data_IF_892964962922
#
_entry.id   IF_892964962922
#
_cell.length_a   1.000
_cell.length_b   1.000
_cell.length_c   1.000
_cell.angle_alpha   90.00
_cell.angle_beta   90.00
_cell.angle_gamma   90.00
#
_symmetry.space_group_name_H-M   'P 1'
#
loop_
_entity.id
_entity.type
_entity.pdbx_description
1 polymer ?
#
# COMPACT_ATOMS: atom_id res chain seq x y z
N UNK A 1 -11.02 10.60 22.67
CA UNK A 1 -11.02 10.52 21.20
C UNK A 1 -12.66 10.43 21.34
N UNK A 2 -13.12 11.00 20.05
CA UNK A 2 -14.81 11.42 19.83
C UNK A 2 -15.22 9.43 18.89
N UNK A 3 -16.25 9.26 19.53
CA UNK A 3 -16.51 7.62 18.39
C UNK A 3 -16.99 8.50 17.19
N UNK A 4 -16.87 9.42 16.87
CA UNK A 4 -16.82 9.56 15.15
C UNK A 4 -15.68 9.09 14.99
N UNK A 5 -14.53 9.39 15.35
CA UNK A 5 -12.68 9.24 14.91
C UNK A 5 -12.96 7.35 14.86
N UNK A 6 -13.18 6.59 15.95
CA UNK A 6 -13.26 5.35 16.08
C UNK A 6 -14.19 4.63 14.90
N UNK A 7 -15.79 5.13 14.60
CA UNK A 7 -16.03 4.31 13.41
C UNK A 7 -15.31 4.59 12.02
N UNK A 8 -14.27 6.05 11.72
CA UNK A 8 -13.72 5.93 10.73
C UNK A 8 -12.62 5.14 10.81
N UNK A 9 -12.20 4.73 11.51
CA UNK A 9 -10.84 3.93 12.03
C UNK A 9 -11.45 2.34 11.80
N UNK A 10 -12.46 2.02 12.95
CA UNK A 10 -13.62 0.76 12.52
C UNK A 10 -14.07 0.24 10.72
N UNK A 11 -14.13 1.10 10.23
CA UNK A 11 -14.61 2.02 8.82
C UNK A 11 -13.09 1.06 7.92
N UNK A 12 -12.44 1.18 8.37
CA UNK A 12 -11.04 1.30 7.05
C UNK A 12 -10.54 0.20 7.64
N UNK A 13 -10.67 -0.62 8.54
CA UNK A 13 -10.29 -2.01 9.04
C UNK A 13 -11.30 -2.86 8.29
N UNK A 14 -12.35 -3.00 8.40
CA UNK A 14 -13.42 -3.48 7.96
C UNK A 14 -13.03 -3.44 6.50
N UNK A 15 -13.32 -2.45 5.94
CA UNK A 15 -12.72 -2.21 4.37
C UNK A 15 -11.62 -2.97 3.82
N UNK A 16 -10.21 -2.70 4.43
CA UNK A 16 -9.21 -3.49 4.35
C UNK A 16 -9.13 -4.76 4.41
N UNK A 17 -10.10 -5.18 5.60
CA UNK A 17 -9.89 -6.56 5.28
C UNK A 17 -10.47 -7.42 3.62
N UNK A 18 -11.50 -6.91 3.35
CA UNK A 18 -12.07 -6.97 1.80
C UNK A 18 -10.99 -7.16 1.09
N UNK A 19 -10.76 -6.07 0.89
CA UNK A 19 -9.38 -5.25 -0.21
C UNK A 19 -8.11 -6.75 0.16
N UNK A 20 -7.58 -6.87 1.34
CA UNK A 20 -6.57 -7.89 1.83
C UNK A 20 -7.24 -9.47 1.68
N UNK A 21 -8.21 -9.56 1.52
CA UNK A 21 -8.58 -10.94 1.67
C UNK A 21 -8.66 -11.45 0.32
N UNK A 22 -8.64 -10.53 -0.93
CA UNK A 22 -8.72 -11.37 -2.42
C UNK A 22 -6.79 -11.17 -2.86
N UNK A 23 -6.11 -10.48 -1.96
CA UNK A 23 -4.59 -10.87 -2.61
C UNK A 23 -4.01 -12.01 -2.93
N UNK A 24 -4.25 -13.24 -1.63
CA UNK A 24 -3.37 -14.52 -2.10
C UNK A 24 -4.45 -15.08 -2.96
N UNK A 25 -5.61 -15.01 -3.23
CA UNK A 25 -6.65 -16.17 -3.86
C UNK A 25 -6.95 -15.36 -5.47
N UNK A 26 -6.96 -14.44 -5.74
CA UNK A 26 -7.42 -14.35 -6.95
C UNK A 26 -5.87 -14.47 -7.76
N UNK A 27 -4.41 -14.05 -7.79
CA UNK A 27 -3.57 -15.01 -8.66
C UNK A 27 -3.95 -16.23 -8.82
N UNK A 28 -4.04 -17.05 -8.05
CA UNK A 28 -4.00 -18.79 -8.04
C UNK A 28 -5.69 -19.00 -9.03
N UNK A 29 -6.40 -18.02 -8.66
CA UNK A 29 -7.82 -18.41 -9.32
C UNK A 29 -7.44 -18.05 -10.72
N UNK A 30 -7.00 -16.72 -11.19
CA UNK A 30 -6.93 -16.31 -12.67
C UNK A 30 -5.93 -17.12 -13.17
N UNK A 31 -4.61 -18.11 -12.50
CA UNK A 31 -4.02 -18.73 -13.26
C UNK A 31 -4.18 -20.21 -13.24
N UNK A 32 -4.68 -20.69 -12.50
CA UNK A 32 -5.08 -22.57 -12.04
C UNK A 32 -6.84 -22.26 -12.89
N UNK A 33 -7.63 -21.67 -12.20
CA UNK A 33 -8.71 -21.65 -12.67
C UNK A 33 -9.26 -21.55 -13.63
N UNK A 34 -9.30 -19.92 -14.09
CA UNK A 34 -9.61 -19.28 -14.85
C UNK A 34 -8.53 -19.07 -16.39
N UNK A 35 -7.41 -19.71 -16.44
CA UNK A 35 -6.64 -20.53 -17.42
C UNK A 35 -6.08 -19.06 -18.17
N UNK A 36 -5.94 -18.05 -17.23
CA UNK A 36 -5.07 -16.99 -17.61
C UNK A 36 -3.56 -16.80 -17.80
N UNK A 37 -3.04 -16.67 -18.55
CA UNK A 37 -1.52 -16.40 -18.98
C UNK A 37 -0.69 -15.64 -17.68
N UNK A 38 0.87 -16.13 -17.65
CA UNK A 38 1.09 -15.14 -16.39
C UNK A 38 1.33 -13.42 -16.68
N UNK A 39 1.34 -13.35 -18.14
CA UNK A 39 1.32 -12.14 -18.02
C UNK A 39 -0.10 -11.32 -17.75
N UNK A 40 -1.12 -11.90 -18.43
CA UNK A 40 -2.44 -11.41 -17.90
C UNK A 40 -2.35 -11.32 -16.69
N UNK A 41 -2.39 -12.59 -15.88
CA UNK A 41 -2.15 -12.38 -14.38
C UNK A 41 -1.53 -11.44 -13.80
N UNK A 42 -0.49 -10.90 -13.93
CA UNK A 42 0.15 -9.74 -13.57
C UNK A 42 -0.34 -8.48 -14.04
N UNK A 43 -0.85 -8.15 -15.40
CA UNK A 43 -1.55 -7.20 -15.95
C UNK A 43 -2.80 -6.73 -15.32
N UNK A 44 -3.71 -7.98 -14.52
CA UNK A 44 -4.53 -7.94 -14.16
C UNK A 44 -4.88 -7.24 -12.11
N UNK A 45 -3.15 -8.26 -11.89
CA UNK A 45 -3.14 -7.44 -10.71
C UNK A 45 -2.58 -5.71 -10.38
N UNK A 46 -1.78 -5.61 -11.59
CA UNK A 46 -1.27 -4.13 -11.76
C UNK A 46 -2.50 -3.30 -12.12
N UNK A 47 -3.47 -3.73 -12.71
CA UNK A 47 -5.10 -2.95 -13.55
C UNK A 47 -5.76 -1.85 -11.72
N UNK A 48 -5.58 -3.11 -10.90
CA UNK A 48 -6.18 -2.40 -9.57
C UNK A 48 -4.82 -1.21 -8.99
N UNK A 49 -4.11 -1.25 -8.90
CA UNK A 49 -3.20 -0.37 -8.76
C UNK A 49 -3.08 1.05 -9.21
N UNK A 50 -3.25 0.87 -10.97
CA UNK A 50 -3.35 1.90 -12.09
C UNK A 50 -4.47 2.64 -11.74
N UNK A 51 -5.70 2.08 -11.60
CA UNK A 51 -7.12 2.67 -11.12
C UNK A 51 -6.92 3.05 -9.58
N UNK A 52 -6.37 2.86 -8.87
CA UNK A 52 -6.41 3.22 -7.33
C UNK A 52 -5.70 4.40 -7.15
N UNK A 53 -4.58 4.47 -8.06
CA UNK A 53 -4.31 6.37 -8.56
C UNK A 53 -5.25 6.92 -9.83
N UNK A 54 -5.65 6.56 -9.81
CA UNK A 54 -7.11 7.53 -10.60
C UNK A 54 -8.06 7.86 -9.75
N UNK A 55 -8.61 6.50 -9.26
CA UNK A 55 -9.26 6.91 -7.86
C UNK A 55 -8.96 7.84 -6.92
N UNK A 56 -7.63 7.86 -6.33
CA UNK A 56 -7.16 9.13 -5.66
C UNK A 56 -7.27 10.74 -6.17
N UNK A 57 -7.27 10.62 -7.20
CA UNK A 57 -7.46 12.19 -8.08
C UNK A 57 -8.63 12.20 -7.92
N UNK A 58 -9.92 11.64 -8.65
CA UNK A 58 -10.92 11.51 -8.36
C UNK A 58 -11.77 11.38 -7.06
N UNK A 59 -11.66 10.80 -6.04
CA UNK A 59 -12.10 11.17 -4.56
C UNK A 59 -11.28 12.11 -4.29
N UNK A 60 -10.35 12.99 -4.25
CA UNK A 60 -10.07 14.45 -3.98
C UNK A 60 -11.21 15.22 -4.36
N UNK A 61 -11.31 15.19 -5.60
CA UNK A 61 -12.04 16.49 -6.19
C UNK A 61 -13.41 16.16 -5.94
N UNK A 62 -14.31 14.62 -5.98
CA UNK A 62 -15.67 14.36 -5.19
C UNK A 62 -15.79 15.09 -3.66
N UNK A 63 -14.33 14.69 -2.78
CA UNK A 63 -14.58 15.00 -1.64
C UNK A 63 -14.66 16.28 -1.27
N UNK A 64 -13.65 17.16 -2.39
CA UNK A 64 -13.99 18.36 -1.76
C UNK A 64 -15.54 19.13 -2.54
N UNK A 65 -15.68 18.99 -3.52
CA UNK A 65 -17.19 19.28 -4.54
C UNK A 65 -18.41 18.51 -3.67
N UNK A 66 -18.72 17.31 -3.13
CA UNK A 66 -19.87 16.79 -2.85
C UNK A 66 -19.82 16.18 -1.37
N UNK A 67 -18.50 16.56 -1.03
CA UNK A 67 -18.71 15.89 0.74
C UNK A 67 -18.04 14.35 0.51
N UNK A 68 -17.15 14.77 1.84
CA UNK A 68 -16.09 13.24 2.19
C UNK A 68 -16.63 11.95 2.48
N UNK A 69 -18.23 11.68 2.83
CA UNK A 69 -19.09 10.98 2.92
C UNK A 69 -19.56 10.25 1.43
N UNK A 70 -19.62 11.23 0.65
CA UNK A 70 -20.23 10.94 -0.50
C UNK A 70 -19.01 10.19 -1.58
N UNK A 71 -17.73 10.62 -1.74
CA UNK A 71 -16.95 9.95 -1.88
C UNK A 71 -16.04 8.95 -1.30
N UNK A 72 -16.59 8.21 -0.10
CA UNK A 72 -16.18 7.07 0.78
C UNK A 72 -17.43 6.08 0.44
N UNK A 73 -18.46 6.90 0.25
CA UNK A 73 -19.80 5.66 -0.27
C UNK A 73 -19.66 5.31 -1.35
N UNK A 74 -19.29 6.48 -2.48
CA UNK A 74 -18.67 5.93 -4.05
C UNK A 74 -17.66 4.80 -3.76
N UNK A 75 -16.74 5.04 -3.29
CA UNK A 75 -15.79 4.09 -3.02
C UNK A 75 -16.19 2.85 -2.64
N UNK A 76 -16.82 2.16 -1.63
CA UNK A 76 -17.61 1.87 -1.50
C UNK A 76 -18.41 0.45 -2.31
N UNK A 77 -19.19 1.33 -3.01
CA UNK A 77 -20.07 0.88 -3.80
C UNK A 77 -19.24 0.03 -5.20
N UNK A 78 -17.93 0.99 -5.40
CA UNK A 78 -16.51 0.16 -6.55
C UNK A 78 -16.70 -1.12 -5.61
N UNK A 79 -16.10 -0.97 -4.88
CA UNK A 79 -15.56 -2.33 -4.08
C UNK A 79 -16.85 -3.47 -3.85
N UNK A 80 -18.26 -2.92 -3.83
CA UNK A 80 -19.14 -4.27 -3.89
C UNK A 80 -19.39 -4.09 -5.30
N UNK A 81 -19.57 -3.39 -6.05
CA UNK A 81 -19.32 -3.83 -7.71
C UNK A 81 -17.82 -5.21 -8.32
N UNK A 82 -16.68 -4.76 -7.54
CA UNK A 82 -15.73 -5.15 -8.02
C UNK A 82 -16.13 -6.80 -7.35
N UNK A 83 -16.23 -6.95 -6.05
CA UNK A 83 -17.14 -8.01 -5.37
C UNK A 83 -17.65 -8.77 -6.31
N UNK A 84 -18.79 -8.56 -6.65
CA UNK A 84 -19.57 -9.09 -7.61
C UNK A 84 -19.40 -9.56 -9.25
N UNK A 85 -18.23 -8.40 -9.36
CA UNK A 85 -17.90 -9.46 -11.05
C UNK A 85 -16.89 -9.97 -10.93
N UNK A 86 -16.15 -10.25 -9.51
CA UNK A 86 -15.14 -11.48 -8.97
C UNK A 86 -15.40 -12.83 -8.93
N UNK A 87 -17.04 -12.81 -8.97
CA UNK A 87 -17.50 -14.32 -8.96
C UNK A 87 -17.30 -15.23 -10.04
N UNK A 88 -16.75 -16.28 -9.69
CA UNK A 88 -17.01 -17.63 -10.64
C UNK A 88 -17.63 -17.66 -11.72
N UNK A 89 -17.05 -18.28 -12.60
CA UNK A 89 -17.71 -18.70 -13.81
C UNK A 89 -17.78 -17.23 -14.54
N UNK A 90 -17.69 -16.39 -14.64
CA UNK A 90 -17.80 -14.85 -15.08
C UNK A 90 -16.07 -14.99 -15.87
N UNK A 91 -16.15 -14.22 -17.84
CA UNK A 91 -15.39 -14.39 -18.53
C UNK A 91 -13.96 -13.45 -17.58
N UNK A 92 -12.96 -13.50 -18.24
CA UNK A 92 -11.81 -12.83 -17.86
C UNK A 92 -12.27 -11.00 -17.73
N UNK A 93 -12.96 -10.37 -18.96
CA UNK A 93 -12.61 -9.68 -19.33
C UNK A 93 -13.90 -8.88 -18.37
N UNK A 94 -14.74 -9.24 -17.83
CA UNK A 94 -15.56 -8.69 -16.63
C UNK A 94 -14.92 -8.74 -14.95
N UNK A 95 -13.89 -10.15 -15.51
CA UNK A 95 -12.78 -9.69 -13.94
C UNK A 95 -11.65 -8.52 -14.11
N UNK A 96 -11.54 -8.14 -15.33
CA UNK A 96 -10.71 -6.77 -15.64
C UNK A 96 -11.33 -6.24 -14.74
N UNK A 97 -12.71 -5.61 -15.86
CA UNK A 97 -13.73 -4.86 -15.00
C UNK A 97 -13.80 -4.72 -13.58
N UNK A 98 -13.61 -5.54 -12.77
CA UNK A 98 -13.79 -6.05 -11.30
C UNK A 98 -12.11 -5.41 -10.73
N UNK A 99 -10.93 -5.54 -11.41
CA UNK A 99 -10.14 -5.41 -11.45
C UNK A 99 -10.05 -3.71 -11.11
N UNK A 100 -10.54 -3.25 -12.18
CA UNK A 100 -10.78 -1.30 -12.43
C UNK A 100 -11.81 -0.81 -11.39
N UNK A 101 -12.64 -1.44 -11.54
CA UNK A 101 -13.83 -1.16 -9.93
C UNK A 101 -12.76 -1.41 -8.53
N UNK A 102 -12.68 -2.32 -8.13
CA UNK A 102 -11.69 -2.73 -6.93
C UNK A 102 -10.66 -1.24 -6.91
N UNK A 103 -9.64 -1.63 -7.80
CA UNK A 103 -8.83 -0.27 -7.68
C UNK A 103 -9.69 1.47 -7.53
N UNK A 104 -10.57 1.71 -8.28
CA UNK A 104 -11.47 2.83 -8.02
C UNK A 104 -11.70 2.92 -6.65
N UNK A 105 -12.50 1.84 -6.44
CA UNK A 105 -12.94 1.80 -4.88
C UNK A 105 -11.90 2.18 -3.96
N UNK A 106 -10.69 1.35 -3.69
CA UNK A 106 -9.75 1.80 -2.98
C UNK A 106 -9.21 3.06 -2.80
N UNK A 107 -8.99 3.87 -4.18
CA UNK A 107 -9.05 4.89 -4.32
C UNK A 107 -9.51 6.08 -3.66
N UNK A 108 -10.74 5.80 -3.65
CA UNK A 108 -11.89 6.54 -3.31
C UNK A 108 -12.39 6.29 -1.92
N UNK A 109 -11.99 5.29 -1.44
CA UNK A 109 -11.99 4.78 0.20
C UNK A 109 -10.93 5.12 0.89
N UNK A 110 -9.70 5.34 0.62
CA UNK A 110 -8.12 5.58 1.47
C UNK A 110 -8.54 6.98 1.28
N UNK A 111 -8.67 7.84 0.24
CA UNK A 111 -8.05 8.87 0.57
C UNK A 111 -9.34 9.94 0.66
N UNK A 112 -11.40 9.65 0.79
CA UNK A 112 -11.44 9.87 1.60
C UNK A 112 -12.01 9.42 3.40
N UNK A 113 -11.54 8.59 3.35
CA UNK A 113 -11.15 8.31 4.74
C UNK A 113 -10.12 9.24 5.51
N UNK A 114 -9.26 9.66 4.91
CA UNK A 114 -7.88 9.95 5.35
C UNK A 114 -8.39 11.68 5.61
N UNK A 115 -8.78 11.76 4.97
CA UNK A 115 -9.08 13.21 4.45
C UNK A 115 -10.23 13.60 5.86
N UNK A 116 -11.59 13.06 5.82
CA UNK A 116 -12.41 12.86 6.60
C UNK A 116 -11.78 12.83 8.29
N UNK A 117 -11.05 11.75 8.37
CA UNK A 117 -10.28 11.44 9.29
C UNK A 117 -9.54 13.15 10.31
N UNK A 118 -8.83 13.52 9.02
CA UNK A 118 -8.18 14.84 8.91
C UNK A 118 -9.37 15.77 9.73
N UNK A 119 -10.18 16.15 9.07
CA UNK A 119 -11.43 16.62 9.26
C UNK A 119 -11.90 16.58 10.76
N UNK A 120 -12.58 15.59 11.21
CA UNK A 120 -12.86 15.36 12.70
C UNK A 120 -11.91 16.09 13.37
N UNK A 121 -10.36 15.61 13.10
CA UNK A 121 -9.43 15.86 14.49
C UNK A 121 -9.32 16.81 14.85
N UNK A 122 -9.35 16.89 16.32
CA UNK A 122 -8.66 18.15 17.39
C UNK A 122 -7.54 18.59 16.35
N UNK A 123 -7.13 19.78 15.91
CA UNK A 123 -5.81 20.14 15.62
C UNK A 123 -4.44 19.79 16.13
N UNK A 124 -4.64 19.71 17.74
CA UNK A 124 -3.32 18.70 18.47
C UNK A 124 -3.62 17.80 18.08
N UNK A 125 -4.49 17.02 17.56
CA UNK A 125 -4.35 15.53 17.55
C UNK A 125 -4.39 15.14 16.19
N UNK A 126 -4.30 15.84 15.08
CA UNK A 126 -4.32 15.05 13.82
C UNK A 126 -3.27 13.70 13.84
N UNK A 127 -2.33 14.47 14.15
CA UNK A 127 -1.20 12.97 13.89
C UNK A 127 -1.39 11.72 14.73
N UNK A 128 -1.90 12.28 15.63
CA UNK A 128 -2.44 10.53 16.35
C UNK A 128 -3.90 9.65 15.81
N UNK A 129 -4.76 10.92 15.56
CA UNK A 129 -5.91 10.41 14.46
C UNK A 129 -5.23 9.77 13.23
N UNK A 130 -4.21 10.71 12.56
CA UNK A 130 -4.33 9.73 11.47
C UNK A 130 -2.75 8.51 11.34
N UNK A 131 -2.45 8.54 12.59
CA UNK A 131 -1.30 7.33 12.67
C UNK A 131 -2.63 6.26 13.45
N UNK A 132 -3.81 5.93 14.04
CA UNK A 132 -4.66 5.00 14.34
C UNK A 132 -5.42 4.52 13.19
N UNK A 133 -5.44 5.75 12.31
CA UNK A 133 -6.59 5.47 10.61
C UNK A 133 -5.82 4.48 9.99
N UNK A 134 -4.42 4.85 10.19
CA UNK A 134 -3.02 4.27 9.27
C UNK A 134 -2.94 2.65 10.26
N UNK A 135 -3.37 2.63 11.44
CA UNK A 135 -3.04 1.13 12.18
C UNK A 135 -4.41 -0.24 11.73
N UNK A 136 -5.28 0.80 11.37
CA UNK A 136 -6.85 0.71 10.86
C UNK A 136 -6.79 -0.32 9.48
N UNK A 137 -6.18 0.69 8.71
CA UNK A 137 -5.27 0.45 7.10
C UNK A 137 -4.79 -0.69 6.94
N UNK A 138 -3.57 -0.72 7.60
CA UNK A 138 -2.58 -1.42 7.56
C UNK A 138 -3.02 -2.81 8.64
N UNK A 139 -3.65 -3.06 9.29
CA UNK A 139 -4.47 -3.69 9.86
C UNK A 139 -5.10 -4.66 9.32
N UNK A 140 -6.23 -4.18 8.65
CA UNK A 140 -7.12 -4.67 7.78
C UNK A 140 -6.32 -5.58 6.68
N UNK A 141 -5.35 -4.93 6.05
CA UNK A 141 -4.46 -5.30 5.17
C UNK A 141 -3.49 -6.47 5.20
N UNK A 142 -3.40 -6.78 6.82
CA UNK A 142 -2.27 -7.87 6.96
C UNK A 142 -3.46 -9.17 7.42
N UNK A 143 -4.79 -8.65 7.87
CA UNK A 143 -5.54 -9.60 8.58
C UNK A 143 -6.25 -10.18 7.66
N UNK A 144 -6.61 -9.50 6.62
CA UNK A 144 -7.21 -9.78 5.35
C UNK A 144 -6.58 -10.99 4.60
N UNK A 145 -5.69 -10.93 4.07
CA UNK A 145 -4.69 -12.23 3.44
C UNK A 145 -5.88 -13.95 4.28
N UNK A 146 -5.20 -13.61 5.72
CA UNK A 146 -5.41 -15.01 6.24
C UNK A 146 -7.25 -15.29 6.53
N UNK A 147 -7.48 -14.04 6.23
CA UNK A 147 -9.94 -14.41 6.41
C UNK A 147 -9.22 -14.92 4.55
N UNK A 148 -8.93 -14.64 3.56
CA UNK A 148 -9.29 -14.90 2.14
C UNK A 148 -8.66 -16.53 2.36
N UNK A 149 -7.49 -16.88 3.00
CA UNK A 149 -7.01 -18.16 2.52
C UNK A 149 -8.03 -19.03 3.84
N UNK A 150 -8.45 -18.81 4.75
CA UNK A 150 -9.76 -19.59 5.58
C UNK A 150 -10.49 -19.54 4.53
N UNK A 151 -11.03 -18.61 3.82
CA UNK A 151 -12.54 -18.62 3.47
C UNK A 151 -12.06 -19.92 1.75
N UNK A 152 -10.78 -19.87 1.40
CA UNK A 152 -10.54 -20.48 0.07
C UNK A 152 -10.79 -20.80 -0.91
N UNK A 153 -11.79 -19.77 -1.29
CA UNK A 153 -12.20 -20.48 -2.45
C UNK A 153 -12.40 -18.82 -2.89
N UNK A 154 -12.61 -18.43 -4.48
CA UNK A 154 -12.59 -17.08 -4.79
C UNK A 154 -14.16 -16.61 -4.78
N UNK A 155 -15.38 -17.36 -5.01
CA UNK A 155 -16.44 -17.11 -4.62
C UNK A 155 -16.79 -16.51 -3.68
N UNK A 156 -16.29 -17.11 -2.30
CA UNK A 156 -16.00 -16.82 -0.95
C UNK A 156 -15.54 -15.16 -0.32
N UNK A 157 -14.35 -15.16 -1.14
CA UNK A 157 -13.62 -14.41 -0.75
C UNK A 157 -14.11 -12.58 -1.95
N UNK A 158 -14.69 -13.27 -3.07
CA UNK A 158 -15.76 -12.50 -3.50
C UNK A 158 -17.06 -11.61 -2.50
N UNK A 159 -17.58 -12.97 -2.09
CA UNK A 159 -19.05 -12.02 -1.25
C UNK A 159 -18.11 -11.64 -0.25
N UNK A 160 -17.23 -12.03 0.54
CA UNK A 160 -16.63 -11.03 1.71
C UNK A 160 -16.37 -9.66 1.53
N UNK A 161 -15.59 -9.41 0.19
CA UNK A 161 -15.35 -7.99 -0.88
C UNK A 161 -16.38 -7.28 -0.88
N UNK A 162 -17.52 -7.91 -1.01
CA UNK A 162 -18.71 -7.42 -1.36
C UNK A 162 -19.61 -6.89 0.26
N UNK A 163 -20.13 -8.10 1.23
CA UNK A 163 -20.10 -7.78 2.40
C UNK A 163 -19.88 -7.04 3.22
N UNK A 164 -18.13 -6.78 2.92
CA UNK A 164 -17.71 -5.95 3.86
C UNK A 164 -17.67 -4.76 3.34
N UNK A 165 -17.61 -4.40 1.87
CA UNK A 165 -17.88 -3.06 1.54
C UNK A 165 -19.22 -2.41 1.59
N UNK A 166 -20.01 -3.42 1.87
CA UNK A 166 -21.91 -3.13 2.34
C UNK A 166 -21.95 -2.56 3.49
N UNK A 167 -21.26 -3.40 4.23
CA UNK A 167 -21.07 -2.98 5.86
C UNK A 167 -20.62 -1.74 6.36
N UNK A 168 -19.13 -1.38 5.80
CA UNK A 168 -18.46 -0.15 5.72
C UNK A 168 -19.86 0.43 5.27
N UNK A 169 -20.31 0.93 3.78
CA UNK A 169 -21.35 2.21 3.44
C UNK A 169 -22.19 2.16 4.64
N UNK A 170 -22.70 1.04 5.38
CA UNK A 170 -23.44 1.14 6.37
C UNK A 170 -23.28 1.85 7.47
N UNK A 171 -22.07 2.00 7.90
CA UNK A 171 -21.41 2.62 9.00
C UNK A 171 -21.16 4.08 8.41
N UNK A 172 -20.52 3.99 7.45
CA UNK A 172 -20.16 5.02 6.64
C UNK A 172 -21.77 6.63 6.80
N UNK A 173 -22.70 5.62 6.32
CA UNK A 173 -24.01 6.33 5.99
C UNK A 173 -24.95 6.94 7.14
N UNK A 174 -24.34 6.19 8.49
CA UNK A 174 -25.06 6.46 9.48
C UNK A 174 -24.25 7.78 10.05
N UNK A 175 -22.76 8.10 9.31
CA UNK A 175 -22.20 8.98 10.21
C UNK A 175 -22.47 10.23 9.51
N UNK A 176 -22.60 11.29 10.31
CA UNK A 176 -22.92 13.08 9.77
C UNK A 176 -21.70 14.11 9.59
N UNK A 177 -21.69 14.19 7.65
CA UNK A 177 -20.76 15.04 7.65
C UNK A 177 -21.12 16.81 8.02
N UNK A 178 -19.93 17.16 8.98
CA UNK A 178 -20.47 18.55 9.09
C UNK A 178 -20.13 19.45 7.80
N UNK A 179 -20.42 20.55 7.41
CA UNK A 179 -20.60 21.37 6.32
C UNK A 179 -19.06 22.18 7.12
N UNK A 180 -17.89 22.03 5.95
CA UNK A 180 -16.73 23.21 5.91
C UNK A 180 -16.72 23.78 4.53
N UNK A 181 -15.85 24.80 5.00
CA UNK A 181 -15.67 25.89 3.73
C UNK A 181 -14.34 25.21 3.07
N UNK A 182 -14.79 25.14 1.93
CA UNK A 182 -13.92 24.37 0.73
C UNK A 182 -12.42 25.03 1.18
N UNK A 183 -11.90 24.18 1.00
CA UNK A 183 -10.29 24.55 0.63
C UNK A 183 -9.72 25.23 -0.85
N UNK A 184 -9.95 26.25 -0.86
CA UNK A 184 -8.85 27.20 -2.32
C UNK A 184 -7.50 27.38 -2.12
N UNK A 185 -6.62 26.41 -2.46
CA UNK A 185 -5.22 26.54 -2.68
C UNK A 185 -5.12 25.72 -3.98
N UNK A 186 -4.26 26.09 -5.05
CA UNK A 186 -3.69 25.32 -5.99
C UNK A 186 -2.57 24.52 -5.28
N UNK A 187 -2.97 23.22 -4.61
CA UNK A 187 -2.09 21.95 -4.44
C UNK A 187 -1.19 21.79 -6.23
N UNK A 188 -0.03 21.53 -5.53
CA UNK A 188 1.20 21.34 -6.95
C UNK A 188 0.84 19.52 -6.53
N UNK A 189 1.10 19.25 -7.75
CA UNK A 189 0.46 17.64 -8.32
C UNK A 189 1.59 16.98 -7.58
N UNK A 190 2.70 17.43 -7.97
CA UNK A 190 4.16 16.61 -7.00
C UNK A 190 5.02 17.28 -7.03
N UNK A 191 5.44 17.87 -5.40
CA UNK A 191 6.54 18.57 -4.93
C UNK A 191 7.52 18.40 -5.47
N UNK A 192 8.30 18.68 -5.49
CA UNK A 192 10.18 18.48 -6.18
C UNK A 192 10.85 17.35 -5.18
N UNK A 193 10.88 17.37 -4.16
CA UNK A 193 11.32 17.10 -2.80
C UNK A 193 10.87 15.53 -2.79
N UNK A 194 9.23 14.98 -3.66
CA UNK A 194 9.12 13.65 -3.27
C UNK A 194 9.56 13.00 -4.62
N UNK A 195 10.23 13.37 -5.92
CA UNK A 195 10.14 12.79 -7.03
C UNK A 195 12.12 11.77 -6.47
N UNK A 196 12.75 11.36 -5.96
CA UNK A 196 13.72 11.03 -5.72
C UNK A 196 13.27 9.96 -4.59
N UNK A 197 12.65 10.36 -3.13
CA UNK A 197 12.23 9.23 -2.46
C UNK A 197 10.99 8.17 -2.80
N UNK A 198 10.28 8.91 -3.55
CA UNK A 198 8.98 8.51 -4.77
C UNK A 198 9.48 7.15 -5.65
N UNK A 199 10.22 7.58 -6.20
CA UNK A 199 10.73 6.81 -6.88
C UNK A 199 11.76 5.42 -6.01
N UNK A 200 12.53 5.65 -5.14
CA UNK A 200 13.11 4.61 -4.31
C UNK A 200 12.12 3.84 -3.63
N UNK A 201 10.93 4.26 -3.39
CA UNK A 201 9.51 3.71 -2.47
C UNK A 201 9.01 3.09 -3.84
N UNK A 202 8.76 3.25 -5.15
CA UNK A 202 8.56 2.48 -6.16
C UNK A 202 9.18 1.16 -6.31
N UNK A 203 10.79 1.57 -6.66
CA UNK A 203 11.40 0.81 -6.68
C UNK A 203 11.48 -0.63 -5.76
N UNK A 204 11.37 -0.37 -4.12
CA UNK A 204 11.25 -1.31 -3.19
C UNK A 204 9.79 -2.15 -3.37
N UNK A 205 8.92 -1.96 -4.12
CA UNK A 205 7.43 -2.01 -4.16
C UNK A 205 7.47 -2.66 -5.38
N UNK A 206 8.74 -2.78 -6.31
CA UNK A 206 8.37 -4.08 -7.02
C UNK A 206 8.16 -5.38 -6.42
N UNK A 207 8.95 -5.36 -5.02
CA UNK A 207 8.67 -6.93 -4.71
C UNK A 207 7.25 -6.88 -3.75
N UNK A 208 6.52 -5.91 -3.95
CA UNK A 208 5.10 -6.26 -3.62
C UNK A 208 4.55 -6.79 -4.53
N UNK A 209 4.65 -6.20 -5.98
CA UNK A 209 4.26 -6.91 -7.00
C UNK A 209 4.66 -8.57 -7.18
N UNK A 210 5.85 -8.64 -6.97
CA UNK A 210 6.59 -10.15 -7.02
C UNK A 210 5.87 -11.21 -6.00
N UNK A 211 5.33 -10.34 -4.59
CA UNK A 211 5.34 -11.49 -3.42
C UNK A 211 3.46 -11.79 -3.48
N UNK A 212 2.57 -10.16 -3.68
CA UNK A 212 1.08 -10.69 -4.30
C UNK A 212 0.61 -11.35 -5.77
N UNK A 213 1.40 -11.17 -6.59
CA UNK A 213 1.37 -11.92 -7.39
C UNK A 213 1.57 -13.56 -8.00
N UNK A 214 3.10 -13.57 -7.25
CA UNK A 214 3.68 -14.95 -7.49
C UNK A 214 4.01 -15.80 -6.86
N UNK A 215 3.81 -15.28 -5.82
CA UNK A 215 4.38 -15.95 -3.79
C UNK A 215 3.96 -17.17 -4.34
N UNK A 216 2.86 -17.48 -3.94
CA UNK A 216 2.13 -18.83 -3.73
C UNK A 216 2.05 -19.63 -5.08
N UNK A 217 2.13 -19.03 -6.19
CA UNK A 217 2.02 -19.78 -7.28
C UNK A 217 3.74 -20.39 -7.75
N UNK A 218 5.12 -19.79 -7.12
CA UNK A 218 6.20 -19.87 -6.82
C UNK A 218 5.99 -21.42 -5.90
N UNK A 219 5.83 -20.89 -4.93
CA UNK A 219 5.48 -22.67 -3.83
C UNK A 219 4.46 -23.62 -4.28
N UNK A 220 3.86 -23.11 -5.15
CA UNK A 220 3.19 -24.47 -5.78
C UNK A 220 3.63 -24.64 -6.79
N UNK A 221 4.47 -24.19 -7.82
CA UNK A 221 5.23 -24.96 -8.85
C UNK A 221 6.49 -25.74 -8.17
N UNK A 222 6.88 -25.65 -7.28
CA UNK A 222 8.18 -26.08 -6.38
C UNK A 222 7.39 -27.26 -5.41
N UNK A 223 6.13 -27.35 -5.94
CA UNK A 223 5.48 -28.76 -4.92
C UNK A 223 5.03 -28.48 -3.68
N UNK A 224 5.10 -27.06 -3.08
CA UNK A 224 4.99 -26.67 -1.79
C UNK A 224 3.17 -26.58 -1.49
N UNK A 225 3.13 -27.30 -0.17
CA UNK A 225 1.60 -26.95 0.32
C UNK A 225 1.27 -25.52 0.80
N UNK A 226 2.37 -24.64 1.01
CA UNK A 226 2.37 -23.49 1.58
C UNK A 226 1.59 -22.50 1.12
N UNK A 227 0.57 -22.35 1.74
CA UNK A 227 -0.71 -21.29 1.17
C UNK A 227 -0.73 -19.93 2.04
N UNK A 228 0.17 -20.41 3.25
CA UNK A 228 -0.21 -18.79 4.05
C UNK A 228 0.81 -17.82 4.03
N UNK A 229 1.62 -18.50 3.39
CA UNK A 229 3.15 -17.12 2.86
C UNK A 229 2.95 -16.28 2.93
N UNK A 230 1.90 -15.50 1.58
CA UNK A 230 1.37 -14.23 1.85
C UNK A 230 1.03 -14.14 3.02
N UNK A 231 0.14 -14.43 3.89
CA UNK A 231 -0.61 -13.73 5.34
C UNK A 231 0.67 -13.38 6.34
N UNK A 232 1.56 -14.49 6.22
CA UNK A 232 3.18 -14.56 7.19
C UNK A 232 3.76 -13.24 6.41
N UNK A 233 4.12 -12.64 5.41
CA UNK A 233 4.48 -11.70 4.74
C UNK A 233 3.27 -10.49 5.37
N UNK A 234 2.16 -10.36 5.25
CA UNK A 234 1.66 -9.20 5.56
C UNK A 234 1.58 -8.99 7.33
N UNK A 235 1.22 -9.91 7.84
CA UNK A 235 1.65 -9.97 9.34
C UNK A 235 3.14 -9.41 9.90
N UNK A 236 4.06 -9.93 9.18
CA UNK A 236 5.38 -9.48 9.28
C UNK A 236 5.57 -7.90 8.95
N UNK A 237 5.03 -7.39 7.97
CA UNK A 237 4.89 -6.10 7.59
C UNK A 237 4.46 -5.29 8.48
N UNK A 238 2.92 -5.33 9.15
CA UNK A 238 2.39 -4.91 10.64
C UNK A 238 2.97 -4.75 11.63
N UNK A 239 3.72 -6.24 12.27
CA UNK A 239 4.80 -6.00 13.37
C UNK A 239 6.23 -5.67 13.18
N UNK A 240 6.50 -5.12 11.84
CA UNK A 240 7.64 -4.80 11.42
C UNK A 240 7.24 -3.43 11.43
N UNK A 241 6.60 -2.74 11.20
CA UNK A 241 5.70 -0.81 11.58
C UNK A 241 5.35 -0.70 12.55
N UNK A 242 4.80 -1.26 13.38
CA UNK A 242 4.79 -1.52 15.00
C UNK A 242 6.00 -1.52 15.93
N UNK A 243 6.86 -2.93 15.70
CA UNK A 243 8.13 -2.43 16.43
C UNK A 243 9.27 -1.35 16.16
N UNK A 244 9.16 -1.19 14.27
CA UNK A 244 10.30 -0.62 14.12
C UNK A 244 10.43 0.65 13.40
N UNK A 245 8.88 1.29 13.36
CA UNK A 245 8.08 2.07 12.95
C UNK A 245 9.17 3.64 13.30
N UNK A 246 9.74 3.54 14.66
CA UNK A 246 10.36 4.69 15.25
C UNK A 246 11.90 4.72 14.83
N UNK A 247 12.58 3.99 14.22
CA UNK A 247 14.01 3.17 13.79
C UNK A 247 14.46 4.53 13.10
N UNK A 248 13.39 5.25 12.15
CA UNK A 248 14.22 6.76 11.79
C UNK A 248 14.24 7.67 12.39
N UNK A 249 13.90 7.23 13.23
CA UNK A 249 13.99 8.77 14.64
C UNK A 249 15.13 8.31 15.31
N UNK A 250 15.79 6.85 15.51
CA UNK A 250 17.05 6.96 16.43
C UNK A 250 17.87 6.67 15.75
N UNK A 251 18.22 6.26 14.32
CA UNK A 251 19.40 6.09 13.43
C UNK A 251 19.21 6.65 12.15
N UNK A 252 18.58 7.42 12.43
CA UNK A 252 18.35 8.61 10.74
C UNK A 252 17.96 7.65 9.72
N UNK A 253 16.94 8.69 9.00
CA UNK A 253 16.22 7.79 7.86
C UNK A 253 16.99 6.76 7.13
N UNK A 254 18.47 7.21 6.52
CA UNK A 254 19.69 6.87 5.37
C UNK A 254 19.42 5.39 6.14
N UNK A 255 20.05 5.12 7.06
CA UNK A 255 20.56 3.25 7.75
C UNK A 255 19.45 3.19 7.99
N UNK A 256 18.24 3.52 8.09
CA UNK A 256 16.64 2.46 8.36
C UNK A 256 16.50 2.04 6.59
N UNK A 257 16.74 2.73 5.86
CA UNK A 257 16.52 2.80 4.06
C UNK A 257 17.34 1.76 4.08
N UNK A 258 18.89 1.59 4.50
CA UNK A 258 19.64 0.55 4.10
C UNK A 258 19.55 -1.02 5.17
N UNK A 259 19.28 -0.91 6.18
CA UNK A 259 18.92 -1.85 6.91
C UNK A 259 17.90 -2.33 6.07
N UNK A 260 16.32 -1.56 5.85
CA UNK A 260 15.44 -2.18 5.70
C UNK A 260 15.56 -3.12 4.01
N UNK A 261 16.28 -2.28 3.39
CA UNK A 261 16.81 -2.71 1.73
C UNK A 261 17.30 -3.88 1.93
N UNK A 262 18.48 -4.31 2.95
CA UNK A 262 18.99 -5.10 3.32
C UNK A 262 18.42 -6.62 3.30
N UNK A 263 17.86 -6.08 4.62
CA UNK A 263 16.73 -7.65 5.17
C UNK A 263 15.92 -7.68 4.12
N UNK A 264 15.48 -7.19 3.41
CA UNK A 264 14.32 -7.37 2.08
C UNK A 264 15.24 -8.30 0.80
N UNK A 265 16.29 -7.73 0.57
CA UNK A 265 17.43 -8.42 -0.41
C UNK A 265 17.49 -9.80 0.55
N UNK A 266 17.88 -10.09 1.59
CA UNK A 266 18.32 -11.35 2.14
C UNK A 266 17.09 -12.08 1.91
N UNK A 267 15.61 -11.64 2.26
CA UNK A 267 14.64 -12.34 2.44
C UNK A 267 13.81 -12.64 0.73
N UNK A 268 14.44 -11.82 0.05
CA UNK A 268 14.33 -12.30 -1.87
C UNK A 268 15.24 -13.38 -1.94
N UNK A 269 16.41 -13.26 -1.63
CA UNK A 269 17.63 -14.48 -2.11
C UNK A 269 16.64 -15.82 -1.21
N UNK A 270 16.28 -15.69 0.45
CA UNK A 270 15.59 -16.98 0.69
C UNK A 270 14.63 -17.52 0.21
N UNK A 271 13.81 -16.43 -0.28
CA UNK A 271 12.62 -17.30 -1.47
C UNK A 271 12.82 -17.59 -2.48
N UNK A 272 14.24 -16.93 -3.70
CA UNK A 272 14.56 -17.45 -4.28
C UNK A 272 15.29 -18.73 -4.03
N UNK A 273 16.20 -19.27 -3.44
CA UNK A 273 16.83 -20.18 -3.36
C UNK A 273 16.01 -21.61 -2.71
N UNK A 274 15.06 -21.56 -1.87
CA UNK A 274 14.14 -21.83 -0.89
C UNK A 274 13.74 -23.07 -1.67
N UNK A 275 14.13 -24.49 -1.42
CA UNK A 275 13.79 -25.91 -2.02
C UNK A 275 13.06 -26.47 -0.58
N UNK A 276 13.14 -25.80 0.60
CA UNK A 276 12.37 -26.78 1.74
C UNK A 276 11.12 -26.34 1.78
N UNK A 277 10.33 -26.84 1.67
CA UNK A 277 8.63 -25.96 2.58
C UNK A 277 8.58 -25.53 3.81
N UNK A 278 9.62 -26.15 4.89
CA UNK A 278 9.56 -25.48 6.32
C UNK A 278 10.36 -23.85 6.42
N UNK A 279 11.11 -23.62 5.10
CA UNK A 279 11.54 -22.38 4.87
C UNK A 279 10.56 -21.48 4.60
N UNK A 280 9.65 -21.70 3.88
CA UNK A 280 8.49 -20.73 2.81
C UNK A 280 8.30 -19.62 3.89
N UNK A 281 7.62 -20.17 5.11
CA UNK A 281 7.10 -18.70 6.37
C UNK A 281 8.06 -17.66 6.81
N UNK A 282 9.18 -18.43 7.52
CA UNK A 282 10.40 -17.93 7.53
C UNK A 282 10.94 -16.61 6.56
N UNK A 283 11.01 -17.28 5.71
CA UNK A 283 11.35 -16.65 3.89
C UNK A 283 10.64 -15.12 3.76
N UNK A 284 9.00 -15.89 4.28
CA UNK A 284 7.93 -14.38 3.43
C UNK A 284 7.87 -13.64 4.86
N UNK A 285 7.69 -14.16 5.82
CA UNK A 285 8.13 -13.29 7.12
C UNK A 285 9.99 -11.95 7.14
N UNK A 286 11.02 -13.03 6.68
CA UNK A 286 11.64 -11.94 6.26
C UNK A 286 12.01 -10.73 5.39
N UNK A 287 11.03 -10.96 4.11
CA UNK A 287 10.29 -10.19 3.08
C UNK A 287 9.35 -9.03 3.63
N UNK A 288 8.86 -9.67 4.34
CA UNK A 288 7.37 -8.81 5.04
C UNK A 288 8.00 -7.87 6.40
N UNK A 289 9.24 -7.91 7.25
CA UNK A 289 10.07 -7.56 8.17
C UNK A 289 10.70 -6.27 6.91
N UNK A 290 11.82 -6.55 6.48
CA UNK A 290 12.50 -5.59 5.23
C UNK A 290 11.64 -4.42 4.74
N UNK A 291 10.64 -5.47 4.00
CA UNK A 291 9.13 -4.51 3.43
C UNK A 291 8.58 -3.33 4.00
N UNK A 292 8.36 -3.44 5.88
CA UNK A 292 8.24 -2.48 6.73
C UNK A 292 8.87 -0.88 6.92
N UNK A 293 10.36 -1.18 6.55
CA UNK A 293 10.73 0.05 6.75
C UNK A 293 11.19 0.97 5.79
N UNK A 294 11.10 1.00 4.15
CA UNK A 294 11.22 1.68 3.48
C UNK A 294 10.14 3.02 3.46
N UNK A 295 8.70 2.84 3.37
CA UNK A 295 7.43 3.75 3.56
C UNK A 295 7.96 4.63 4.70
N UNK A 296 7.84 4.45 5.74
CA UNK A 296 8.04 5.25 6.85
C UNK A 296 9.65 5.93 6.91
N UNK A 297 10.17 5.74 6.51
CA UNK A 297 11.70 5.90 6.65
C UNK A 297 11.66 7.45 5.19
N UNK A 298 11.25 6.52 4.20
CA UNK A 298 11.36 8.09 3.05
C UNK A 298 9.92 9.06 3.16
N UNK A 299 8.88 8.99 3.91
CA UNK A 299 7.86 9.75 4.53
C UNK A 299 8.47 10.73 5.54
N UNK A 300 9.38 10.23 6.47
CA UNK A 300 9.85 11.16 7.32
C UNK A 300 11.15 12.33 6.73
N UNK A 301 11.48 11.58 5.13
CA UNK A 301 12.51 12.43 4.40
C UNK A 301 11.42 13.52 3.81
N UNK A 302 10.49 12.88 3.21
CA UNK A 302 9.77 14.21 2.61
C UNK A 302 9.19 15.21 3.24
N UNK A 303 8.24 14.50 4.35
CA UNK A 303 8.00 15.79 5.76
C UNK A 303 8.50 16.91 5.99
N UNK A 304 10.18 16.00 6.26
CA UNK A 304 11.06 17.25 6.61
C UNK A 304 11.30 18.23 5.47
N UNK A 305 11.30 17.96 4.16
CA UNK A 305 11.56 19.36 3.16
C UNK A 305 10.15 19.79 2.60
N UNK A 306 9.35 19.80 3.22
CA UNK A 306 8.03 20.24 2.57
C UNK A 306 7.59 21.01 3.87
N UNK A 307 6.73 22.44 3.84
CA UNK A 307 6.05 23.39 4.40
C UNK A 307 4.55 22.21 5.13
N UNK A 308 4.36 22.67 6.17
CA UNK A 308 3.31 22.02 6.65
C UNK A 308 2.21 22.30 6.25
N UNK A 309 1.97 22.81 5.69
CA UNK A 309 0.81 23.04 4.24
C UNK A 309 0.72 21.89 3.72
N UNK A 310 1.58 21.37 2.91
CA UNK A 310 2.43 21.04 1.59
C UNK A 310 2.22 19.08 1.77
N UNK A 311 2.27 19.08 3.98
CA UNK A 311 2.52 17.58 4.02
C UNK A 311 1.95 16.37 3.15
N UNK A 312 0.42 16.29 3.52
CA UNK A 312 -0.79 16.10 3.12
C UNK A 312 -0.69 15.12 1.45
N UNK A 313 -0.32 16.70 0.66
CA UNK A 313 -0.26 16.77 -0.73
C UNK A 313 1.41 15.68 -0.92
N UNK A 314 1.97 15.57 -0.63
CA UNK A 314 3.59 15.12 -0.44
C UNK A 314 3.12 13.77 -0.48
N UNK A 315 2.98 13.12 0.79
CA UNK A 315 2.48 12.12 1.15
C UNK A 315 1.58 11.25 -0.05
N UNK A 316 0.43 12.39 -0.11
CA UNK A 316 -0.57 11.63 -1.36
C UNK A 316 0.39 11.07 -2.58
N UNK A 317 1.79 12.28 -3.00
CA UNK A 317 2.38 11.85 -4.17
C UNK A 317 3.12 10.93 -4.07
N UNK A 318 3.94 10.44 -2.84
CA UNK A 318 4.48 9.33 -2.49
C UNK A 318 3.91 8.26 -2.76
N UNK A 319 2.79 8.01 -2.60
CA UNK A 319 1.55 6.84 -2.48
C UNK A 319 1.40 6.40 -4.10
N UNK A 320 1.19 7.86 -4.72
CA UNK A 320 0.81 7.67 -6.12
C UNK A 320 2.48 7.18 -6.71
N UNK A 321 3.63 7.27 -6.24
CA UNK A 321 4.71 6.28 -6.55
C UNK A 321 4.17 5.23 -6.67
N UNK A 322 3.82 4.49 -5.14
CA UNK A 322 3.43 3.27 -5.17
C UNK A 322 2.46 2.71 -5.51
N UNK A 323 1.54 3.27 -6.57
CA UNK A 323 0.42 2.33 -6.49
C UNK A 323 0.93 2.83 -8.20
N UNK A 324 1.61 3.40 -9.19
CA UNK A 324 2.28 3.51 -10.36
C UNK A 324 3.60 2.07 -10.21
N UNK A 325 4.30 2.13 -9.92
CA UNK A 325 5.47 1.02 -9.51
C UNK A 325 4.65 -0.48 -9.81
N UNK A 326 3.96 -0.56 -8.39
CA UNK A 326 3.27 -2.04 -8.28
C UNK A 326 2.07 -2.14 -9.75
N UNK A 327 1.33 -0.81 -10.15
CA UNK A 327 1.11 -1.41 -11.63
C UNK A 327 1.66 -1.95 -12.78
N UNK A 328 2.90 -0.70 -12.84
CA UNK A 328 3.62 -1.36 -13.46
C UNK A 328 4.46 -2.45 -14.07
N UNK A 329 5.14 -2.76 -12.65
CA UNK A 329 5.83 -4.38 -12.33
C UNK A 329 5.19 -5.34 -12.14
N UNK A 330 4.17 -5.06 -11.84
CA UNK A 330 3.26 -6.09 -11.80
C UNK A 330 2.80 -7.05 -13.52
N UNK A 331 2.68 -6.03 -14.39
CA UNK A 331 2.56 -6.73 -15.39
C UNK A 331 4.42 -7.14 -15.79
N UNK A 332 5.49 -6.30 -15.65
CA UNK A 332 6.49 -6.81 -16.30
C UNK A 332 7.01 -8.21 -15.07
N UNK A 333 6.52 -8.47 -14.04
CA UNK A 333 6.59 -9.61 -13.12
C UNK A 333 5.77 -10.73 -13.67
N UNK A 334 4.76 -10.51 -14.33
CA UNK A 334 3.93 -11.68 -15.32
C UNK A 334 4.41 -11.76 -16.45
N UNK A 335 4.91 -11.04 -17.11
CA UNK A 335 5.89 -11.54 -18.57
C UNK A 335 7.56 -11.98 -17.99
N UNK A 336 8.04 -11.89 -17.06
CA UNK A 336 8.85 -12.56 -17.42
C UNK A 336 8.93 -13.93 -16.15
N UNK A 337 7.81 -14.20 -15.44
CA UNK A 337 7.16 -15.16 -15.53
C UNK A 337 6.66 -16.15 -16.36
N UNK A 338 6.24 -15.69 -17.26
CA UNK A 338 6.02 -16.45 -18.67
C UNK A 338 7.53 -16.97 -19.07
N UNK A 339 8.41 -16.28 -19.15
CA UNK A 339 9.32 -16.17 -20.06
C UNK A 339 10.63 -17.24 -19.15
N UNK A 340 10.39 -16.68 -18.26
CA UNK A 340 11.77 -17.28 -17.40
C UNK A 340 11.24 -18.03 -16.03
N UNK A 341 10.10 -18.67 -15.73
CA UNK A 341 9.41 -19.20 -14.57
C UNK A 341 8.65 -17.94 -13.65
N UNK A 342 8.31 -18.75 -12.47
CA UNK A 342 7.99 -18.13 -11.43
C UNK A 342 8.68 -17.18 -10.28
N UNK A 343 9.97 -17.74 -10.62
CA UNK A 343 11.34 -16.86 -9.60
C UNK A 343 11.74 -15.73 -10.11
N UNK A 344 11.49 -15.68 -11.90
CA UNK A 344 12.00 -14.39 -12.51
C UNK A 344 11.42 -12.67 -11.77
N UNK A 345 10.14 -13.28 -11.09
CA UNK A 345 9.28 -11.75 -10.41
C UNK A 345 10.22 -11.58 -8.88
N UNK A 346 10.97 -12.71 -8.34
CA UNK A 346 11.98 -12.30 -7.33
C UNK A 346 13.26 -11.57 -7.67
N UNK A 347 13.82 -12.35 -8.55
CA UNK A 347 15.02 -11.76 -9.37
C UNK A 347 14.79 -10.35 -9.79
N UNK A 348 14.01 -9.84 -10.33
CA UNK A 348 13.77 -8.47 -10.76
C UNK A 348 13.45 -7.79 -9.38
N UNK A 349 12.45 -8.12 -8.59
CA UNK A 349 12.31 -7.18 -7.24
C UNK A 349 14.05 -7.09 -6.57
N UNK A 350 14.60 -8.06 -6.53
CA UNK A 350 16.07 -7.71 -5.96
C UNK A 350 16.55 -6.91 -6.35
N UNK A 351 16.72 -7.15 -7.99
CA UNK A 351 17.26 -6.11 -8.84
C UNK A 351 16.57 -4.86 -8.58
N UNK A 352 15.45 -4.36 -8.65
CA UNK A 352 15.13 -3.35 -7.93
C UNK A 352 15.22 -2.48 -6.65
N UNK A 353 15.14 -3.90 -5.73
CA UNK A 353 15.92 -2.59 -3.80
C UNK A 353 17.18 -2.83 -4.31
N UNK A 354 18.33 -3.30 -4.90
CA UNK A 354 19.68 -2.92 -5.19
C UNK A 354 19.95 -1.51 -5.90
N UNK A 355 18.89 -1.24 -6.96
CA UNK A 355 18.56 -0.02 -7.15
C UNK A 355 18.34 0.91 -6.15
N UNK A 356 17.39 0.74 -5.47
CA UNK A 356 17.10 1.64 -4.67
C UNK A 356 17.95 1.40 -3.11
N UNK A 357 18.72 0.74 -2.77
CA UNK A 357 19.73 1.00 -1.76
C UNK A 357 21.11 1.64 -2.86
N UNK A 358 21.16 1.39 -3.87
CA UNK A 358 22.74 2.09 -4.91
C UNK A 358 21.88 3.90 -4.49
N UNK A 359 20.61 4.15 -4.73
CA UNK A 359 19.70 5.72 -4.90
C UNK A 359 20.07 5.92 -3.47
N UNK A 360 19.65 5.65 -2.48
CA UNK A 360 20.49 5.81 -1.21
C UNK A 360 21.66 6.48 -0.95
N UNK A 361 22.89 5.65 -1.69
CA UNK A 361 24.14 5.57 -1.53
C UNK A 361 24.72 6.96 -2.13
N UNK A 362 23.60 7.07 -3.69
CA UNK A 362 24.44 8.34 -4.46
C UNK A 362 24.01 9.61 -3.72
N UNK A 363 22.44 9.72 -3.33
CA UNK A 363 21.73 10.63 -3.10
C UNK A 363 21.83 11.76 -2.09
N UNK A 364 22.72 10.77 -0.73
CA UNK A 364 22.75 11.36 0.06
C UNK A 364 21.65 11.73 1.11
N UNK A 365 20.65 11.19 0.63
CA UNK A 365 19.41 11.44 1.40
C UNK A 365 19.22 10.89 2.68
N UNK A 366 18.57 12.33 3.54
CA UNK A 366 18.70 11.73 5.11
C UNK A 366 20.13 12.06 6.04
N UNK A 367 21.43 12.60 4.80
CA UNK A 367 22.38 13.01 6.23
C UNK A 367 21.56 14.13 6.75
N UNK A 368 21.77 14.53 7.88
CA UNK A 368 21.46 15.50 8.14
C UNK A 368 22.49 17.54 7.93
N UNK A 369 21.44 18.27 7.00
CA UNK A 369 21.90 19.47 6.70
C UNK A 369 22.76 19.93 7.60
N UNK A 370 23.79 19.91 7.10
CA UNK A 370 25.34 20.34 8.67
C UNK A 370 24.43 21.54 9.44
N UNK A 371 24.50 21.82 10.15
CA UNK A 371 24.04 23.05 10.85
C UNK A 371 24.92 24.01 10.26
N UNK A 372 24.76 24.60 9.41
CA UNK A 372 26.01 26.38 9.07
C UNK A 372 26.04 27.21 10.50
N UNK A 373 27.24 26.32 11.03
CA UNK A 373 27.26 27.62 12.06
C UNK A 373 28.12 28.75 11.61
N UNK A 374 26.95 29.42 11.58
CA UNK A 374 27.21 30.84 10.55
C UNK A 374 26.14 32.26 10.52
N UNK A 375 25.52 31.72 11.29
CA UNK A 375 24.03 33.03 11.60
C UNK A 375 24.02 33.27 13.07
N UNK A 376 24.61 33.09 13.81
CA UNK A 376 25.20 34.06 15.16
C UNK A 376 25.41 35.61 14.61
N UNK A 377 24.31 36.28 14.03
CA UNK A 377 24.86 37.59 14.42
C UNK A 377 24.27 37.91 15.59
N UNK A 378 24.84 38.69 16.34
CA UNK A 378 24.65 38.77 17.09
C UNK A 378 23.98 40.84 17.07
N UNK A 379 22.46 40.21 17.08
CA UNK A 379 21.84 41.94 17.36
C UNK A 379 22.63 42.30 18.58
N UNK A 380 23.42 43.34 19.02
CA UNK A 380 24.15 44.08 19.76
C UNK A 380 23.07 45.33 19.49
N UNK A 381 22.07 45.57 19.69
CA UNK A 381 21.29 46.46 20.04
C UNK A 381 21.76 48.03 21.50
N UNK A 382 22.39 48.52 20.55
CA UNK A 382 23.01 49.42 21.46
C UNK A 382 22.10 50.39 22.19
N UNK A 383 22.67 51.04 22.91
CA UNK A 383 22.14 52.05 24.11
C UNK A 383 21.23 52.88 24.11
#
# INVERSE_FOLDING_TARGET
MGSRIWRIVGAAFVGMLGFGAVIPILPVYLHHDAGASTFLTGLLIGLSSAFALLGRLLAGKTADGKGRRVALLLGMAFCTVAGLLYLPALPLSVMALGRVMHGLGEGFFVTAAVTWAVDIAPENRRAQTLGFLSSGIWGGVSVGPAIGQALGSMKLVALFLSVSSVAVAGIVFAMREEPRPRAHGPSRWVPRPVLVPGVMLGLGNVTYAAVAGFLILLLRDRGHATTWAFSAFAVAVLFGRAAFGGLPDRMGPRRSLFAGYACLAVGLLAVIWNVNPALDLPAAVLVGLGYSFPWPALASVVVSQVPASERASALGALNAFYDLFVAVSSAIAGAAAGEWGFTAPFWLALASVGAAAAMVGLTGLGSRPGVRSGDTEVLEVGA
#
